data_IF_222183173068
#
_entry.id   IF_222183173068
#
_cell.length_a   1.000
_cell.length_b   1.000
_cell.length_c   1.000
_cell.angle_alpha   90.00
_cell.angle_beta   90.00
_cell.angle_gamma   90.00
#
_symmetry.space_group_name_H-M   'P 1'
#
loop_
_entity.id
_entity.type
_entity.pdbx_description
1 polymer ?
#
# COMPACT_ATOMS: atom_id res chain seq x y z
N UNK A 1 -33.50 14.78 0.11
CA UNK A 1 -32.60 15.79 -0.37
C UNK A 1 -31.85 15.60 -0.15
N UNK A 2 -30.62 14.90 -0.02
CA UNK A 2 -29.54 14.91 0.53
C UNK A 2 -28.31 13.61 0.40
N UNK A 3 -29.03 12.58 -0.32
CA UNK A 3 -27.79 11.47 -0.55
C UNK A 3 -27.21 11.58 -1.67
N UNK A 4 -27.64 12.36 -2.86
CA UNK A 4 -26.92 12.48 -4.11
C UNK A 4 -25.57 13.65 -4.31
N UNK A 5 -25.80 14.19 -3.61
CA UNK A 5 -24.53 14.96 -3.06
C UNK A 5 -23.04 14.51 -2.79
N UNK A 6 -23.12 13.23 -2.00
CA UNK A 6 -21.81 12.28 -1.48
C UNK A 6 -21.21 11.61 -2.97
N UNK A 7 -20.15 12.72 -3.56
CA UNK A 7 -19.87 12.22 -4.32
C UNK A 7 -19.85 13.08 -5.85
N UNK A 8 -20.09 13.85 -5.41
CA UNK A 8 -19.96 15.34 -6.72
C UNK A 8 -18.71 15.75 -6.65
N UNK A 9 -18.29 16.28 -8.07
CA UNK A 9 -16.82 17.02 -8.05
C UNK A 9 -16.66 18.08 -7.34
N UNK A 10 -17.53 18.58 -6.71
CA UNK A 10 -18.03 19.56 -5.49
C UNK A 10 -17.54 19.43 -4.11
N UNK A 11 -17.73 18.09 -3.71
CA UNK A 11 -17.22 17.15 -2.56
C UNK A 11 -16.00 17.02 -2.48
N UNK A 12 -15.50 16.42 -3.35
CA UNK A 12 -14.05 16.09 -3.91
C UNK A 12 -13.08 17.33 -3.25
N UNK A 13 -13.41 18.34 -4.26
CA UNK A 13 -12.97 19.71 -4.07
C UNK A 13 -12.25 20.23 -3.27
N UNK A 14 -13.92 20.70 -1.95
CA UNK A 14 -14.40 21.05 -0.97
C UNK A 14 -12.75 19.64 0.31
N UNK A 15 -13.13 18.76 0.04
CA UNK A 15 -12.22 17.83 0.94
C UNK A 15 -10.69 17.88 0.43
N UNK A 16 -10.40 18.84 -0.79
CA UNK A 16 -8.70 18.91 -0.73
C UNK A 16 -8.67 20.46 -0.43
N UNK A 17 -9.49 21.16 0.16
CA UNK A 17 -9.33 22.52 0.92
C UNK A 17 -8.65 22.76 1.79
N UNK A 18 -8.90 21.52 2.28
CA UNK A 18 -8.24 21.82 3.66
C UNK A 18 -6.79 21.66 3.70
N UNK A 19 -6.36 20.72 3.15
CA UNK A 19 -4.86 20.23 2.45
C UNK A 19 -4.39 21.65 1.70
N UNK A 20 -4.82 22.27 0.49
CA UNK A 20 -4.51 23.25 0.36
C UNK A 20 -4.43 24.32 0.86
N UNK A 21 -5.40 24.92 1.84
CA UNK A 21 -5.13 25.76 3.01
C UNK A 21 -4.16 25.58 3.85
N UNK A 22 -3.71 24.89 4.21
CA UNK A 22 -2.58 24.17 5.23
C UNK A 22 -1.39 24.50 4.48
N UNK A 23 -1.54 23.92 3.47
CA UNK A 23 -0.13 24.26 2.50
C UNK A 23 0.70 25.46 2.26
N UNK A 24 -1.09 26.50 1.97
CA UNK A 24 -0.18 27.93 2.27
C UNK A 24 -0.04 28.28 3.16
N UNK A 25 -0.61 28.02 3.98
CA UNK A 25 -0.29 28.39 5.45
C UNK A 25 1.34 28.33 5.94
N UNK A 26 1.97 27.02 5.70
CA UNK A 26 2.69 26.30 5.86
C UNK A 26 3.45 27.16 5.10
N UNK A 27 3.45 26.93 3.72
CA UNK A 27 4.45 27.85 2.89
C UNK A 27 5.06 29.17 3.21
N UNK A 28 3.90 30.02 3.83
CA UNK A 28 4.12 31.47 3.95
C UNK A 28 4.84 31.40 5.41
N UNK A 29 4.74 30.55 6.35
CA UNK A 29 5.32 30.21 7.65
C UNK A 29 6.67 30.13 7.61
N UNK A 30 7.03 29.00 7.16
CA UNK A 30 8.60 28.90 6.30
C UNK A 30 9.25 29.74 6.08
N UNK A 31 8.50 30.44 4.65
CA UNK A 31 9.30 31.66 3.82
C UNK A 31 8.99 30.26 2.48
N UNK A 32 8.87 29.21 1.93
CA UNK A 32 8.83 28.17 0.99
C UNK A 32 8.00 28.45 -0.10
N UNK A 33 8.08 27.95 -1.07
CA UNK A 33 7.18 27.94 -2.22
C UNK A 33 6.47 26.95 -2.08
N UNK A 34 5.20 27.65 -2.63
CA UNK A 34 3.79 27.06 -2.23
C UNK A 34 3.77 26.42 -3.88
N UNK A 35 3.32 25.25 -4.31
CA UNK A 35 3.25 24.23 -5.16
C UNK A 35 2.03 23.73 -5.04
N UNK A 36 0.80 24.24 -5.41
CA UNK A 36 -0.58 23.65 -5.83
C UNK A 36 -0.07 22.11 -6.60
N UNK A 37 -0.94 20.84 -5.62
CA UNK A 37 -0.72 19.50 -6.36
C UNK A 37 -1.57 19.22 -7.63
N UNK A 38 -2.69 20.54 -7.93
CA UNK A 38 -3.48 20.11 -8.64
C UNK A 38 -3.09 20.98 -10.27
N UNK A 39 -1.69 21.67 -10.06
CA UNK A 39 -1.00 22.12 -10.88
C UNK A 39 0.08 21.18 -11.49
N UNK A 40 0.41 19.90 -10.73
CA UNK A 40 2.20 19.41 -10.89
C UNK A 40 1.33 17.54 -10.87
N UNK A 41 0.25 17.33 -10.32
CA UNK A 41 -0.50 16.11 -10.34
C UNK A 41 -1.21 15.48 -11.19
N UNK A 42 -1.41 14.92 -11.98
CA UNK A 42 -2.39 14.44 -13.40
C UNK A 42 -2.88 13.20 -13.44
N UNK A 43 -3.97 13.50 -13.08
CA UNK A 43 -5.42 11.91 -13.51
C UNK A 43 -5.90 12.24 -14.85
N UNK A 44 -5.97 10.89 -15.03
CA UNK A 44 -6.93 10.99 -16.51
C UNK A 44 -8.25 10.80 -16.61
N UNK A 45 -9.22 10.76 -17.43
CA UNK A 45 -11.10 10.90 -16.60
C UNK A 45 -11.02 10.00 -15.99
N UNK A 46 -10.71 8.69 -16.11
CA UNK A 46 -10.88 7.28 -15.16
C UNK A 46 -10.62 7.37 -13.62
N UNK A 47 -9.63 8.50 -13.64
CA UNK A 47 -9.49 8.62 -12.30
C UNK A 47 -8.02 7.79 -11.39
N UNK A 48 -7.43 7.22 -12.94
CA UNK A 48 -5.92 6.95 -12.69
C UNK A 48 -5.18 8.11 -12.71
N UNK A 49 -3.88 7.65 -11.80
CA UNK A 49 -2.60 8.57 -12.14
C UNK A 49 -2.00 8.48 -13.35
N UNK A 50 -1.59 9.56 -14.13
CA UNK A 50 -0.70 9.65 -15.28
C UNK A 50 0.94 10.47 -14.77
N UNK A 51 1.61 9.09 -14.33
CA UNK A 51 2.54 9.02 -13.71
C UNK A 51 3.86 9.74 -13.95
N UNK A 52 4.14 9.43 -15.29
CA UNK A 52 4.55 10.12 -16.30
C UNK A 52 4.45 11.69 -16.76
N UNK A 53 3.06 12.01 -16.75
CA UNK A 53 3.41 13.69 -16.98
C UNK A 53 3.84 14.14 -16.24
N UNK A 54 2.76 13.58 -14.37
CA UNK A 54 2.94 13.78 -13.45
C UNK A 54 4.07 14.30 -12.67
N UNK A 55 5.53 13.59 -13.24
CA UNK A 55 6.52 13.19 -12.91
C UNK A 55 7.38 14.58 -13.67
N UNK A 56 7.35 14.76 -14.97
CA UNK A 56 7.99 15.76 -15.64
C UNK A 56 6.86 16.80 -15.13
N UNK A 57 6.11 17.44 -14.46
CA UNK A 57 5.36 18.53 -14.24
C UNK A 57 6.48 18.75 -13.05
N UNK A 58 5.88 17.89 -11.92
CA UNK A 58 6.76 17.96 -10.95
C UNK A 58 8.16 18.23 -11.15
N UNK A 59 9.13 17.82 -11.79
CA UNK A 59 10.60 18.18 -12.02
C UNK A 59 10.34 19.66 -12.72
N UNK A 60 9.97 19.75 -13.40
CA UNK A 60 10.10 20.91 -14.10
C UNK A 60 9.65 22.18 -13.24
N UNK A 61 8.55 21.92 -11.86
CA UNK A 61 8.14 22.89 -11.49
C UNK A 61 9.17 22.95 -10.16
N UNK A 62 9.76 21.83 -9.73
CA UNK A 62 10.74 21.97 -8.08
C UNK A 62 12.19 22.48 -9.25
N UNK A 63 12.28 22.08 -10.21
CA UNK A 63 13.83 22.54 -10.56
C UNK A 63 14.25 24.33 -10.52
N UNK A 64 13.37 24.72 -10.19
CA UNK A 64 13.02 25.99 -9.62
C UNK A 64 13.02 26.99 -8.50
N UNK A 65 12.75 25.58 -7.41
CA UNK A 65 12.26 26.21 -6.21
C UNK A 65 13.43 25.14 -5.20
N UNK A 66 14.19 25.83 -4.32
CA UNK A 66 15.50 25.48 -3.42
C UNK A 66 14.53 25.12 -2.47
N UNK A 67 12.98 25.22 -1.85
CA UNK A 67 12.22 24.73 -1.32
C UNK A 67 11.14 24.78 -1.25
N UNK A 68 10.15 23.40 -1.57
CA UNK A 68 9.23 23.92 -1.63
C UNK A 68 8.05 23.26 -0.70
N UNK A 69 6.61 23.88 -0.52
CA UNK A 69 5.40 22.84 0.22
C UNK A 69 4.41 22.68 -0.97
N UNK A 70 3.94 21.43 -0.92
CA UNK A 70 3.37 20.92 -1.75
C UNK A 70 2.10 19.99 -1.23
N UNK A 71 0.80 20.50 -1.27
CA UNK A 71 -0.16 19.95 -0.27
C UNK A 71 -0.75 18.46 -0.56
N UNK A 72 -0.21 17.21 0.16
CA UNK A 72 -0.70 16.08 -0.66
C UNK A 72 -2.31 15.45 -0.68
N UNK A 73 -2.19 14.36 -1.37
CA UNK A 73 -4.06 13.67 -1.32
C UNK A 73 -4.35 13.99 -2.42
N UNK A 74 -4.35 14.91 -3.48
CA UNK A 74 -5.01 15.68 -4.66
C UNK A 74 -4.36 15.42 -5.59
N UNK A 75 -4.72 15.77 -6.76
CA UNK A 75 -4.51 16.68 -8.33
C UNK A 75 -6.01 16.79 -9.29
N UNK A 76 -5.50 17.01 -10.45
CA UNK A 76 -6.00 17.51 -11.38
C UNK A 76 -6.23 16.44 -12.63
N UNK A 77 -7.26 16.35 -13.15
CA UNK A 77 -7.43 16.14 -14.56
C UNK A 77 -6.83 17.29 -15.60
N UNK A 78 -7.16 16.98 -16.87
CA UNK A 78 -6.28 18.43 -18.11
C UNK A 78 -7.75 19.36 -17.84
N UNK A 79 -9.01 18.95 -18.27
CA UNK A 79 -9.81 19.57 -18.03
C UNK A 79 -9.31 20.62 -16.50
N UNK A 80 -9.33 20.72 -15.65
CA UNK A 80 -8.64 21.20 -13.92
C UNK A 80 -9.69 20.43 -13.64
N UNK A 81 -10.47 19.81 -13.54
CA UNK A 81 -11.35 18.48 -12.37
C UNK A 81 -10.39 18.21 -11.61
N UNK A 82 -10.80 18.45 -10.18
CA UNK A 82 -10.09 17.82 -8.73
C UNK A 82 -10.43 16.78 -8.31
N UNK A 83 -9.21 15.85 -8.46
CA UNK A 83 -9.57 14.38 -8.19
C UNK A 83 -8.20 14.07 -6.74
N UNK A 84 -9.04 13.24 -6.04
CA UNK A 84 -8.31 12.45 -4.97
C UNK A 84 -7.78 11.16 -5.16
N UNK A 85 -6.60 10.70 -4.57
CA UNK A 85 -6.39 9.61 -4.65
C UNK A 85 -7.11 9.06 -3.80
N UNK A 86 -7.55 7.77 -3.59
CA UNK A 86 -8.16 6.70 -3.24
C UNK A 86 -7.99 6.31 -1.92
N UNK A 87 -6.25 6.04 -1.59
CA UNK A 87 -6.12 5.44 -0.05
C UNK A 87 -4.31 6.22 -0.02
N UNK A 88 -3.92 6.25 1.12
CA UNK A 88 -2.52 7.03 1.41
C UNK A 88 -1.88 7.50 0.45
N UNK A 89 -2.80 9.03 0.00
CA UNK A 89 -2.68 9.65 -1.07
C UNK A 89 -1.62 11.23 -0.95
N UNK A 90 -1.32 11.18 0.29
CA UNK A 90 -0.07 12.43 0.98
C UNK A 90 1.06 11.28 0.95
N UNK A 91 0.61 10.32 1.47
CA UNK A 91 2.67 9.09 0.97
C UNK A 91 2.59 9.17 -0.34
N UNK A 92 1.89 9.02 -1.24
CA UNK A 92 1.94 9.06 -2.30
C UNK A 92 2.38 10.05 -3.11
N UNK A 93 2.00 10.94 -2.49
CA UNK A 93 2.48 12.54 -2.93
C UNK A 93 3.63 12.84 -3.02
N UNK A 94 3.96 12.27 -1.29
CA UNK A 94 5.60 12.60 -1.14
C UNK A 94 6.42 11.67 -2.07
N UNK A 95 6.39 10.50 -2.04
CA UNK A 95 6.67 9.59 -3.16
C UNK A 95 7.10 9.58 -4.54
N UNK A 96 5.97 10.32 -5.11
CA UNK A 96 5.95 11.17 -6.60
C UNK A 96 6.87 12.05 -6.89
N UNK A 97 6.53 13.16 -5.64
CA UNK A 97 7.81 14.30 -5.53
C UNK A 97 9.26 13.58 -5.26
N UNK A 98 9.68 12.99 -4.46
CA UNK A 98 11.09 12.31 -4.35
C UNK A 98 11.37 11.61 -5.74
N UNK A 99 10.31 10.60 -6.10
CA UNK A 99 11.25 10.36 -7.58
C UNK A 99 11.38 11.73 -8.41
N UNK A 100 10.76 12.75 -8.89
CA UNK A 100 10.64 13.21 -9.52
C UNK A 100 11.63 15.00 -9.64
N UNK A 101 12.34 14.40 -8.10
CA UNK A 101 13.52 15.62 -7.68
C UNK A 101 14.95 14.51 -7.84
N UNK A 102 14.96 13.21 -7.47
CA UNK A 102 15.90 11.93 -7.80
C UNK A 102 16.34 12.35 -5.88
N UNK A 103 15.31 12.34 -5.27
CA UNK A 103 15.75 12.44 -3.55
C UNK A 103 16.85 11.65 -3.09
N UNK A 104 17.37 11.80 -1.92
CA UNK A 104 18.21 11.24 -1.80
C UNK A 104 17.81 10.19 -0.59
N UNK A 105 16.95 10.76 0.11
CA UNK A 105 15.56 10.01 1.17
C UNK A 105 14.15 10.47 1.23
N UNK A 106 13.44 9.45 1.44
CA UNK A 106 12.45 10.03 1.44
C UNK A 106 11.65 9.71 2.97
N UNK A 107 11.49 11.06 4.01
CA UNK A 107 10.93 10.41 4.83
C UNK A 107 9.65 10.81 5.34
N UNK A 108 8.77 9.96 5.67
CA UNK A 108 7.73 9.64 6.00
C UNK A 108 7.18 10.04 7.56
N UNK A 109 6.75 10.95 7.93
CA UNK A 109 6.56 11.57 9.40
C UNK A 109 4.99 11.41 9.70
N UNK A 110 5.01 10.30 10.97
CA UNK A 110 3.62 9.62 10.96
C UNK A 110 3.81 9.81 12.30
N UNK A 111 2.53 8.67 13.39
CA UNK A 111 2.30 9.23 14.44
C UNK A 111 3.10 7.63 15.50
N UNK A 112 3.96 6.69 14.60
CA UNK A 112 4.58 5.98 15.02
C UNK A 112 6.04 5.89 14.52
N UNK A 113 7.01 5.25 15.26
CA UNK A 113 8.51 5.59 15.49
C UNK A 113 9.05 4.36 14.32
N UNK A 114 8.46 4.35 13.16
CA UNK A 114 8.82 2.96 12.67
C UNK A 114 7.92 1.71 12.92
N UNK A 115 8.49 0.63 12.12
CA UNK A 115 7.89 -0.36 12.42
C UNK A 115 8.57 -1.36 13.17
N UNK A 116 7.55 -2.82 14.34
CA UNK A 116 7.95 -3.42 14.88
C UNK A 116 7.97 -4.85 14.65
N UNK A 117 9.09 -5.49 15.34
CA UNK A 117 9.46 -6.97 14.67
C UNK A 117 8.20 -7.47 15.48
N UNK A 118 7.08 -6.89 15.95
CA UNK A 118 5.61 -8.38 15.97
C UNK A 118 4.27 -7.16 16.62
N UNK A 119 3.37 -7.41 16.53
CA UNK A 119 2.11 -6.35 16.73
C UNK A 119 2.17 -6.61 18.49
N UNK A 120 2.37 -4.63 18.68
CA UNK A 120 2.94 -4.51 20.25
C UNK A 120 1.33 -4.84 21.10
N UNK A 121 0.25 -5.32 20.31
CA UNK A 121 -1.05 -5.87 21.11
C UNK A 121 -1.21 -7.17 21.66
N UNK A 122 0.18 -8.09 21.25
CA UNK A 122 0.28 -9.47 21.04
C UNK A 122 1.29 -9.65 22.02
N UNK A 123 2.74 -8.75 22.32
CA UNK A 123 4.07 -8.95 22.68
C UNK A 123 4.35 -7.77 22.85
N UNK A 124 4.34 -7.58 24.40
CA UNK A 124 4.68 -6.70 25.29
C UNK A 124 5.94 -5.86 24.94
N UNK A 125 6.48 -4.96 25.02
CA UNK A 125 7.48 -4.20 24.50
C UNK A 125 8.71 -5.04 23.25
N UNK A 126 8.01 -4.79 22.06
CA UNK A 126 8.50 -5.80 20.74
C UNK A 126 9.70 -4.51 20.35
N UNK A 127 10.46 -5.02 20.08
CA UNK A 127 12.01 -4.63 19.63
C UNK A 127 11.41 -3.68 18.24
N UNK A 128 12.05 -2.58 17.75
CA UNK A 128 11.42 -1.98 16.87
C UNK A 128 13.09 -2.30 15.88
N UNK A 129 12.59 -2.31 14.27
CA UNK A 129 13.11 -2.73 13.12
C UNK A 129 13.99 -1.49 12.71
N UNK A 130 15.21 -1.49 12.35
CA UNK A 130 15.91 -0.46 12.26
C UNK A 130 16.22 0.20 11.06
N UNK A 131 15.77 -1.56 10.24
CA UNK A 131 15.98 -1.08 8.55
C UNK A 131 15.20 -2.53 8.26
N UNK A 132 14.56 -2.04 6.59
CA UNK A 132 13.91 -3.64 6.30
C UNK A 132 13.93 -3.32 4.42
N UNK A 133 13.70 -4.47 3.88
CA UNK A 133 14.09 -4.42 2.81
C UNK A 133 12.12 -4.27 2.10
N UNK A 134 12.19 -3.49 0.76
CA UNK A 134 10.87 -3.33 0.00
C UNK A 134 9.95 -4.83 0.35
N UNK A 135 10.78 -6.10 -0.56
CA UNK A 135 10.39 -7.44 0.08
C UNK A 135 10.00 -7.53 1.35
N UNK A 136 10.16 -7.19 2.22
CA UNK A 136 10.08 -8.08 3.54
C UNK A 136 8.84 -6.67 4.17
N UNK A 137 9.19 -5.94 4.22
CA UNK A 137 8.23 -4.81 4.09
C UNK A 137 6.58 -5.36 3.46
N UNK A 138 7.17 -5.54 2.30
CA UNK A 138 5.45 -5.78 1.60
C UNK A 138 5.09 -7.39 1.93
N UNK A 139 5.74 -8.26 2.55
CA UNK A 139 5.05 -9.49 3.47
C UNK A 139 4.32 -9.27 4.63
N UNK A 140 4.66 -8.52 4.81
CA UNK A 140 4.77 -7.78 6.42
C UNK A 140 3.44 -6.97 6.82
N UNK A 141 3.05 -6.15 5.65
CA UNK A 141 2.38 -4.99 5.27
C UNK A 141 1.05 -6.05 4.85
N UNK A 142 0.81 -7.13 3.59
CA UNK A 142 -0.38 -7.91 3.24
C UNK A 142 -0.51 -8.69 4.59
N UNK A 143 0.07 -9.34 5.88
CA UNK A 143 -0.52 -9.72 7.17
C UNK A 143 -0.82 -8.75 8.11
N UNK A 144 -1.04 -7.22 7.80
CA UNK A 144 -1.47 -6.45 8.65
C UNK A 144 -0.58 -5.58 9.48
N UNK A 145 0.78 -5.37 9.35
CA UNK A 145 1.37 -4.81 9.68
C UNK A 145 1.39 -2.99 8.75
N UNK A 146 0.29 -2.41 8.77
CA UNK A 146 0.32 -1.54 7.58
C UNK A 146 0.67 -0.09 8.54
N UNK A 147 1.69 0.32 7.86
CA UNK A 147 2.21 1.40 8.56
C UNK A 147 2.25 2.73 6.88
N UNK A 148 2.77 1.72 5.87
CA UNK A 148 2.81 3.02 5.08
C UNK A 148 1.62 2.00 4.04
N UNK A 149 1.16 2.61 2.57
CA UNK A 149 0.52 2.48 1.93
C UNK A 149 1.24 1.96 0.92
N UNK A 150 1.14 0.57 -0.05
CA UNK A 150 1.74 0.06 -0.75
C UNK A 150 1.77 0.62 -2.06
N UNK A 151 0.50 2.00 -2.35
CA UNK A 151 1.09 2.48 -3.73
C UNK A 151 2.18 3.75 -3.64
N UNK A 152 2.16 3.79 -2.25
CA UNK A 152 3.21 5.22 -1.98
C UNK A 152 4.33 4.23 -1.93
N UNK A 153 4.93 3.51 -1.85
CA UNK A 153 6.20 2.52 -2.11
C UNK A 153 6.90 2.33 -3.73
N UNK A 154 5.32 2.68 -4.47
CA UNK A 154 6.03 2.34 -6.05
C UNK A 154 7.06 3.11 -6.46
N UNK A 155 6.93 4.23 -6.32
CA UNK A 155 7.41 5.41 -6.98
C UNK A 155 9.03 5.32 -7.00
N UNK A 156 9.05 5.21 -5.35
CA UNK A 156 10.56 5.42 -5.18
C UNK A 156 10.90 4.39 -4.86
N UNK A 157 10.60 3.16 -4.97
CA UNK A 157 11.55 1.69 -4.98
C UNK A 157 11.55 1.80 -6.39
N UNK A 158 11.01 1.92 -7.51
CA UNK A 158 11.69 1.78 -8.78
C UNK A 158 13.21 2.86 -8.84
N UNK A 159 13.15 4.13 -8.08
CA UNK A 159 14.15 4.57 -8.44
C UNK A 159 15.55 4.47 -6.97
N UNK A 160 15.23 3.53 -6.56
CA UNK A 160 16.01 3.16 -5.23
C UNK A 160 16.25 4.23 -4.40
N UNK A 161 15.13 4.73 -4.09
CA UNK A 161 15.13 6.32 -3.48
C UNK A 161 14.58 5.58 -1.89
N UNK A 162 15.42 5.45 -0.61
CA UNK A 162 15.62 4.75 0.56
C UNK A 162 13.90 5.67 1.29
N UNK A 163 13.22 4.98 1.87
CA UNK A 163 11.77 5.30 2.50
C UNK A 163 12.39 5.42 4.46
N UNK A 164 12.44 6.58 5.09
CA UNK A 164 12.23 6.43 6.32
C UNK A 164 10.99 6.88 7.03
N UNK A 165 10.52 5.97 7.78
CA UNK A 165 9.26 6.19 8.60
C UNK A 165 9.49 7.10 10.02
N UNK A 166 9.48 8.06 10.11
CA UNK A 166 9.71 8.85 11.54
C UNK A 166 8.75 9.52 12.35
N UNK A 167 8.49 9.34 13.91
CA UNK A 167 7.69 9.66 14.24
C UNK A 167 7.79 11.40 14.78
N UNK A 168 6.57 12.29 14.31
CA UNK A 168 6.09 13.31 14.62
C UNK A 168 6.27 13.70 16.04
N UNK A 169 5.84 12.50 16.67
CA UNK A 169 5.58 12.80 18.43
C UNK A 169 7.36 12.23 19.24
N UNK A 170 7.86 11.67 18.50
CA UNK A 170 9.20 11.74 18.99
C UNK A 170 10.23 11.87 17.60
N UNK A 171 10.58 12.89 17.86
CA UNK A 171 11.55 13.11 16.15
C UNK A 171 13.11 12.70 16.53
N UNK A 172 13.41 12.60 18.02
CA UNK A 172 14.61 11.94 18.21
C UNK A 172 14.92 10.64 17.46
N UNK A 173 13.49 9.98 17.84
CA UNK A 173 13.75 8.37 17.39
C UNK A 173 14.31 8.14 15.55
N UNK A 174 15.31 7.33 15.38
CA UNK A 174 15.63 6.99 14.46
C UNK A 174 14.48 6.62 13.24
N UNK A 175 13.55 5.61 13.86
CA UNK A 175 12.80 5.31 12.86
C UNK A 175 13.03 4.05 12.29
N UNK A 176 12.47 3.57 11.44
CA UNK A 176 12.48 2.16 10.27
C UNK A 176 13.34 2.75 8.66
N UNK A 177 14.04 2.54 8.32
CA UNK A 177 14.49 2.83 7.16
C UNK A 177 13.79 1.50 6.09
N UNK A 178 13.53 1.93 5.09
CA UNK A 178 13.54 1.05 4.24
C UNK A 178 14.26 0.89 2.55
N UNK A 179 14.74 0.19 2.05
CA UNK A 179 15.97 0.06 1.52
C UNK A 179 15.69 -1.26 0.20
N UNK A 180 16.03 -1.32 -0.62
CA UNK A 180 16.77 -2.15 -1.78
C UNK A 180 17.04 -3.50 -1.50
N UNK A 181 18.07 -3.29 -0.54
CA UNK A 181 19.02 -4.16 0.08
C UNK A 181 19.70 -4.07 1.19
N UNK A 182 19.77 -4.73 2.58
CA UNK A 182 20.63 -4.49 3.41
C UNK A 182 21.87 -5.07 3.49
N UNK A 183 22.71 -4.07 3.39
CA UNK A 183 24.17 -4.55 3.29
C UNK A 183 24.90 -5.07 4.69
N UNK A 184 24.67 -4.70 5.94
CA UNK A 184 24.95 -5.45 7.36
C UNK A 184 23.93 -6.80 7.65
N UNK A 185 24.82 -7.60 8.29
CA UNK A 185 24.42 -8.61 8.63
C UNK A 185 22.66 -8.19 9.68
N UNK A 186 22.11 -8.89 9.53
CA UNK A 186 20.66 -8.66 10.41
C UNK A 186 21.07 -8.84 11.70
N UNK A 187 20.57 -8.18 12.69
CA UNK A 187 20.98 -8.63 14.08
C UNK A 187 20.06 -9.36 14.60
N UNK A 188 18.92 -10.13 13.83
CA UNK A 188 17.98 -11.12 14.05
C UNK A 188 18.03 -12.03 12.85
N UNK A 189 17.69 -13.26 12.76
CA UNK A 189 17.71 -14.17 11.73
C UNK A 189 16.18 -13.44 11.43
N UNK A 190 15.02 -13.36 11.98
CA UNK A 190 13.60 -12.90 11.65
C UNK A 190 13.78 -11.24 11.79
N UNK A 191 12.91 -11.23 10.41
CA UNK A 191 12.98 -9.61 10.81
C UNK A 191 11.78 -8.88 10.99
N UNK A 192 10.58 -9.68 11.13
CA UNK A 192 9.38 -9.30 12.02
C UNK A 192 8.62 -10.78 11.72
N UNK A 193 7.50 -10.23 12.73
CA UNK A 193 6.40 -11.40 12.63
C UNK A 193 5.09 -11.07 12.50
N UNK A 194 4.35 -11.00 11.35
CA UNK A 194 3.05 -10.13 11.51
C UNK A 194 1.79 -11.36 11.53
N UNK A 195 0.64 -11.12 11.41
CA UNK A 195 -0.14 -12.39 11.27
C UNK A 195 -1.63 -11.50 11.33
N UNK A 196 -3.00 -11.88 10.45
CA UNK A 196 -4.13 -11.37 10.22
C UNK A 196 -4.93 -12.93 10.92
N UNK A 197 -6.01 -12.76 11.24
CA UNK A 197 -7.16 -13.55 11.85
C UNK A 197 -7.97 -13.33 10.62
N UNK A 198 -9.24 -14.22 10.63
CA UNK A 198 -10.37 -14.19 9.45
C UNK A 198 -10.44 -15.25 8.35
N UNK A 199 -9.37 -15.99 8.64
CA UNK A 199 -8.74 -16.82 7.52
C UNK A 199 -9.55 -18.42 7.68
N UNK A 200 -10.21 -19.30 6.86
CA UNK A 200 -11.06 -20.98 6.74
C UNK A 200 -9.80 -21.66 5.99
N UNK A 201 -9.62 -22.60 6.40
CA UNK A 201 -9.20 -23.37 5.48
C UNK A 201 -9.68 -24.43 4.64
N UNK A 202 -9.63 -24.88 3.43
CA UNK A 202 -10.73 -25.76 2.74
C UNK A 202 -9.76 -26.90 2.59
N UNK A 203 -9.28 -28.30 2.81
CA UNK A 203 -8.32 -29.49 2.67
C UNK A 203 -9.32 -30.61 1.40
N UNK A 204 -8.60 -30.62 0.72
CA UNK A 204 -9.25 -30.90 -0.52
C UNK A 204 -7.69 -32.32 -0.24
N UNK A 205 -8.66 -33.87 -0.41
CA UNK A 205 -7.97 -35.17 -0.49
C UNK A 205 -8.27 -35.92 -1.67
N UNK A 206 -7.06 -36.07 -2.59
CA UNK A 206 -7.53 -37.06 -3.01
C UNK A 206 -6.27 -38.27 -3.58
N UNK A 207 -6.81 -39.51 -3.60
CA UNK A 207 -5.87 -40.66 -3.85
C UNK A 207 -5.19 -40.38 -5.38
N UNK A 208 -3.28 -40.59 -5.15
CA UNK A 208 -3.12 -39.67 -6.52
C UNK A 208 -3.15 -39.02 -6.79
N UNK A 209 -3.24 -37.44 -6.30
CA UNK A 209 -3.61 -36.94 -6.44
C UNK A 209 -2.54 -35.55 -7.84
N UNK A 210 -1.15 -36.17 -7.22
CA UNK A 210 0.25 -35.96 -7.80
C UNK A 210 0.05 -36.40 -9.04
N UNK A 211 -0.60 -37.49 -9.78
CA UNK A 211 -0.64 -37.95 -11.09
C UNK A 211 -1.22 -37.53 -11.74
N UNK A 212 -2.47 -36.63 -11.04
CA UNK A 212 -3.22 -36.33 -12.24
C UNK A 212 -2.89 -34.63 -12.91
N UNK A 213 -2.27 -34.94 -14.13
CA UNK A 213 -2.41 -33.59 -14.48
C UNK A 213 -3.18 -32.27 -14.82
N UNK A 214 -2.96 -31.13 -14.13
CA UNK A 214 -4.07 -30.19 -14.21
C UNK A 214 -4.89 -30.09 -12.88
N UNK A 215 -4.80 -31.30 -12.00
CA UNK A 215 -5.64 -31.32 -10.60
C UNK A 215 -5.78 -29.91 -9.93
N UNK A 216 -4.61 -29.29 -9.59
CA UNK A 216 -4.87 -27.93 -8.85
C UNK A 216 -5.75 -26.74 -10.05
N UNK A 217 -5.07 -26.75 -10.99
CA UNK A 217 -5.68 -26.26 -11.54
C UNK A 217 -7.55 -26.18 -12.03
N UNK A 218 -7.73 -27.26 -11.84
CA UNK A 218 -9.09 -27.72 -11.24
C UNK A 218 -10.04 -27.05 -10.35
N UNK A 219 -8.86 -27.45 -9.16
CA UNK A 219 -9.56 -26.80 -7.94
C UNK A 219 -9.23 -25.38 -7.64
N UNK A 220 -8.34 -24.57 -8.26
CA UNK A 220 -8.07 -22.79 -8.22
C UNK A 220 -9.74 -22.85 -9.49
N UNK A 221 -9.78 -23.33 -10.29
CA UNK A 221 -11.17 -22.72 -11.11
C UNK A 221 -11.84 -22.62 -10.52
N UNK A 222 -12.53 -23.46 -9.58
CA UNK A 222 -14.09 -23.44 -8.67
C UNK A 222 -13.26 -21.89 -8.33
N UNK A 223 -12.56 -21.80 -7.11
CA UNK A 223 -12.78 -20.64 -6.77
C UNK A 223 -13.16 -19.53 -7.13
N UNK A 224 -12.18 -19.15 -8.31
CA UNK A 224 -12.42 -18.12 -9.39
C UNK A 224 -13.49 -17.92 -10.02
N UNK A 225 -14.33 -19.33 -10.44
CA UNK A 225 -16.11 -19.15 -10.95
C UNK A 225 -16.31 -18.83 -9.91
N UNK A 226 -16.46 -18.52 -8.93
CA UNK A 226 -17.41 -18.58 -7.45
C UNK A 226 -16.61 -16.89 -7.28
N UNK A 227 -15.71 -16.21 -7.94
CA UNK A 227 -14.60 -15.17 -6.94
C UNK A 227 -14.36 -15.43 -5.83
N UNK A 228 -13.48 -16.26 -5.59
CA UNK A 228 -13.03 -15.98 -4.35
C UNK A 228 -11.60 -15.94 -4.43
N UNK A 229 -10.61 -15.27 -3.96
CA UNK A 229 -9.45 -15.21 -4.07
C UNK A 229 -9.48 -15.42 -2.81
N UNK A 230 -7.77 -17.08 -3.17
CA UNK A 230 -7.24 -17.49 -2.29
C UNK A 230 -5.73 -16.85 -1.66
N UNK A 231 -5.29 -16.93 -0.44
CA UNK A 231 -4.22 -16.35 -0.03
C UNK A 231 -2.66 -17.53 0.18
N UNK A 232 -3.24 -18.74 0.03
CA UNK A 232 -2.14 -19.60 0.45
C UNK A 232 -2.72 -21.00 0.01
N UNK A 233 -1.68 -21.53 -0.68
CA UNK A 233 -2.29 -22.98 -1.35
C UNK A 233 -1.05 -24.08 -1.39
N UNK A 234 -0.79 -24.69 -0.29
CA UNK A 234 0.22 -26.04 0.56
C UNK A 234 -0.37 -27.26 0.12
N UNK A 235 0.43 -27.86 -1.09
CA UNK A 235 0.05 -29.03 -2.03
C UNK A 235 1.06 -29.94 -0.82
N UNK A 236 0.30 -31.28 -0.58
CA UNK A 236 1.45 -32.44 -0.27
C UNK A 236 1.39 -33.43 -1.77
N UNK A 237 1.16 -34.74 -1.48
CA UNK A 237 1.00 -36.00 -2.54
C UNK A 237 -0.12 -36.30 -2.98
N UNK A 238 -0.73 -36.09 -1.57
CA UNK A 238 -2.84 -36.86 -1.89
C UNK A 238 -3.24 -35.50 -1.50
N UNK A 239 -2.88 -34.34 -1.04
CA UNK A 239 -3.25 -33.13 0.05
C UNK A 239 -3.58 -31.80 -1.00
N UNK A 240 -4.14 -30.80 -0.98
CA UNK A 240 -4.45 -29.33 -0.80
C UNK A 240 -5.13 -28.80 -0.55
N UNK A 241 -4.41 -28.09 0.25
CA UNK A 241 -5.42 -27.23 1.19
C UNK A 241 -5.23 -25.54 0.64
N UNK A 242 -6.59 -24.74 0.62
CA UNK A 242 -6.28 -23.42 0.22
C UNK A 242 -7.03 -22.40 1.52
N UNK A 243 -6.60 -21.75 1.57
CA UNK A 243 -6.93 -20.59 2.05
C UNK A 243 -7.42 -19.50 2.25
N UNK A 244 -8.37 -19.07 2.16
CA UNK A 244 -9.06 -17.81 1.78
C UNK A 244 -9.79 -16.95 3.29
N UNK A 245 -10.32 -15.59 2.68
CA UNK A 245 -10.91 -15.15 3.94
C UNK A 245 -12.14 -15.71 4.20
N UNK A 246 -12.39 -15.75 5.73
CA UNK A 246 -13.88 -16.17 5.86
C UNK A 246 -14.91 -15.46 5.20
N UNK A 247 -15.14 -14.42 5.39
CA UNK A 247 -15.70 -13.05 4.75
C UNK A 247 -16.19 -13.60 3.19
N UNK A 248 -15.56 -14.19 2.28
CA UNK A 248 -15.74 -14.74 0.78
C UNK A 248 -16.00 -15.57 1.15
N UNK A 249 -15.78 -16.51 2.02
CA UNK A 249 -16.55 -18.16 2.19
C UNK A 249 -17.76 -18.29 2.27
N UNK A 250 -18.03 -17.58 3.89
CA UNK A 250 -19.08 -18.11 4.51
C UNK A 250 -20.70 -17.91 3.73
N UNK A 251 -21.04 -17.13 2.83
CA UNK A 251 -21.92 -17.31 2.06
C UNK A 251 -21.96 -18.47 0.56
N UNK A 252 -20.70 -18.95 0.85
CA UNK A 252 -20.47 -19.81 -0.52
C UNK A 252 -20.07 -21.27 0.15
N UNK A 253 -20.04 -21.78 1.00
CA UNK A 253 -19.57 -22.89 1.88
C UNK A 253 -20.41 -24.09 0.96
N UNK A 254 -21.48 -23.83 1.02
CA UNK A 254 -22.33 -24.98 0.16
C UNK A 254 -22.16 -25.22 -1.25
N UNK A 255 -21.89 -24.41 -1.88
CA UNK A 255 -21.38 -24.59 -3.05
C UNK A 255 -19.96 -25.06 -3.48
N UNK A 256 -19.00 -24.72 -2.85
CA UNK A 256 -17.94 -25.72 -3.08
C UNK A 256 -17.47 -27.71 -2.49
N UNK A 257 -18.74 -27.18 -1.49
CA UNK A 257 -18.73 -28.89 -1.51
C UNK A 257 -19.37 -29.66 -2.62
N UNK A 258 -20.36 -29.01 -3.56
CA UNK A 258 -20.59 -29.56 -4.64
C UNK A 258 -20.00 -30.35 -5.42
N UNK A 259 -19.67 -29.24 -5.94
CA UNK A 259 -18.31 -29.59 -7.03
C UNK A 259 -16.97 -29.82 -7.22
N UNK A 260 -16.50 -29.97 -5.86
CA UNK A 260 -15.50 -30.84 -5.26
C UNK A 260 -15.38 -32.83 -5.28
N UNK A 261 -16.87 -32.38 -4.71
CA UNK A 261 -17.03 -34.10 -4.25
C UNK A 261 -17.70 -35.27 -5.74
N UNK A 262 -18.00 -34.74 -6.84
CA UNK A 262 -18.10 -35.72 -7.48
C UNK A 262 -17.59 -36.69 -8.74
N UNK A 263 -17.24 -37.85 -8.25
CA UNK A 263 -16.23 -37.94 -9.28
C UNK A 263 -17.36 -38.73 -10.56
N UNK A 264 -16.28 -37.96 -11.42
CA UNK A 264 -16.77 -37.96 -13.26
C UNK A 264 -15.90 -39.60 -13.31
#
# INVERSE_FOLDING_TARGET
ITTRLVGSEMCIRDRSRGEFLNGKIMAAYLGYDFVDAASVIRFDKAGNLEAEETNKLLSKKLSKSQHAVIPGFYGACADGTVKTFSRGGSDVTGSLVAKAIHADIYENWTDVSGFLVTDPRIVHNPEPIEAITYRELRELSYMGATVLHEDAIFPVRKEGIPINIRNTNSPEDKGTLIVESTCKKPKFTITGIAGKKGFCSINIEKSMMNSEIGFGRKVLQVFEDQGISFEHVPSGIDTMTVYVHQDEFEEKEQLSLIHISEPT
#
